data_IF_386914526520
#
_entry.id   IF_386914526520
#
_cell.length_a   1.000
_cell.length_b   1.000
_cell.length_c   1.000
_cell.angle_alpha   90.00
_cell.angle_beta   90.00
_cell.angle_gamma   90.00
#
_symmetry.space_group_name_H-M   'P 1'
#
loop_
_entity.id
_entity.type
_entity.pdbx_description
1 polymer ?
#
# COMPACT_ATOMS: atom_id res chain seq x y z
N UNK A 1 -39.37 31.93 33.32
CA UNK A 1 -38.90 33.60 33.01
C UNK A 1 -39.32 33.97 31.50
N UNK A 2 -40.13 34.40 31.30
CA UNK A 2 -40.16 34.65 29.79
C UNK A 2 -39.61 36.08 29.45
N UNK A 3 -38.40 35.85 28.44
CA UNK A 3 -37.81 37.11 28.48
C UNK A 3 -37.78 37.96 27.19
N UNK A 4 -39.21 37.60 26.77
CA UNK A 4 -39.48 38.03 25.04
C UNK A 4 -40.38 39.26 25.20
N UNK A 5 -40.51 39.71 26.90
CA UNK A 5 -41.24 40.96 27.55
C UNK A 5 -40.38 42.27 27.32
N UNK A 6 -40.46 43.19 26.21
CA UNK A 6 -39.49 43.80 26.33
C UNK A 6 -39.25 45.01 27.35
N UNK A 7 -40.46 45.39 28.12
CA UNK A 7 -40.29 45.94 29.67
C UNK A 7 -39.87 45.03 30.73
N UNK A 8 -39.92 43.67 30.84
CA UNK A 8 -39.18 43.50 31.28
C UNK A 8 -37.44 43.13 31.58
N UNK A 9 -37.05 43.38 30.31
CA UNK A 9 -35.98 43.15 30.05
C UNK A 9 -35.03 44.88 30.56
N UNK A 10 -36.09 45.85 30.02
CA UNK A 10 -35.54 47.31 30.50
C UNK A 10 -35.18 47.14 31.55
N UNK A 11 -36.13 46.95 32.64
CA UNK A 11 -36.42 46.90 34.22
C UNK A 11 -35.17 45.79 34.88
N UNK A 12 -34.98 44.86 34.01
CA UNK A 12 -33.98 44.40 34.40
C UNK A 12 -32.42 44.46 34.20
N UNK A 13 -32.31 45.70 32.95
CA UNK A 13 -31.05 45.68 32.40
C UNK A 13 -31.03 46.95 33.19
N UNK A 14 -31.47 47.88 33.47
CA UNK A 14 -31.56 49.07 34.41
C UNK A 14 -31.15 48.69 35.97
N UNK A 15 -31.48 47.47 36.39
CA UNK A 15 -31.11 47.20 37.77
C UNK A 15 -29.95 46.47 38.22
N UNK A 16 -29.12 45.89 36.72
CA UNK A 16 -28.25 45.74 36.09
C UNK A 16 -27.23 46.46 35.92
N UNK A 17 -27.06 47.39 35.46
CA UNK A 17 -26.25 48.73 35.15
C UNK A 17 -25.90 49.67 35.97
N UNK A 18 -27.09 49.76 37.25
CA UNK A 18 -26.86 50.59 38.75
C UNK A 18 -26.70 49.07 39.72
N UNK A 19 -26.29 48.15 39.36
CA UNK A 19 -25.41 47.60 40.22
C UNK A 19 -26.48 46.62 40.95
N UNK A 20 -27.95 47.31 41.52
CA UNK A 20 -28.84 47.09 42.23
C UNK A 20 -29.11 45.40 42.25
N UNK A 21 -29.28 45.13 41.11
CA UNK A 21 -29.20 43.50 40.70
C UNK A 21 -28.45 42.13 41.08
N UNK A 22 -28.56 41.59 42.82
CA UNK A 22 -27.75 41.00 43.28
C UNK A 22 -27.92 39.46 43.15
N UNK A 23 -27.09 38.65 43.82
CA UNK A 23 -27.16 37.35 44.06
C UNK A 23 -27.59 36.22 42.77
N UNK A 24 -28.50 35.65 42.97
CA UNK A 24 -28.84 34.80 42.24
C UNK A 24 -29.84 35.56 41.02
N UNK A 25 -30.55 36.31 41.01
CA UNK A 25 -30.67 37.02 40.26
C UNK A 25 -30.04 37.68 38.86
N UNK A 26 -28.86 38.57 39.58
CA UNK A 26 -27.48 38.59 38.65
C UNK A 26 -27.25 37.67 37.70
N UNK A 27 -26.61 36.09 38.45
CA UNK A 27 -26.48 35.12 37.63
C UNK A 27 -26.97 34.78 36.69
N UNK A 28 -28.32 34.82 36.93
CA UNK A 28 -29.68 34.58 35.75
C UNK A 28 -29.88 35.26 34.87
N UNK A 29 -29.45 36.47 35.01
CA UNK A 29 -29.51 37.75 34.10
C UNK A 29 -27.93 37.57 33.06
N UNK A 30 -26.99 37.24 33.79
CA UNK A 30 -25.42 37.27 33.29
C UNK A 30 -26.04 35.91 32.05
N UNK A 31 -26.53 34.88 32.67
CA UNK A 31 -26.80 33.90 31.75
C UNK A 31 -27.97 34.14 30.52
N UNK A 32 -28.24 35.18 30.24
CA UNK A 32 -29.59 35.97 29.86
C UNK A 32 -28.55 36.26 28.35
N UNK A 33 -27.59 37.16 28.99
CA UNK A 33 -26.87 37.74 28.35
C UNK A 33 -26.14 37.37 27.44
N UNK A 34 -25.48 35.93 27.35
CA UNK A 34 -24.99 35.27 26.52
C UNK A 34 -25.30 34.63 26.02
N UNK A 35 -27.00 34.61 26.09
CA UNK A 35 -28.00 34.40 24.82
C UNK A 35 -28.90 34.87 23.39
N UNK A 36 -29.54 36.38 24.35
CA UNK A 36 -30.43 37.16 23.89
C UNK A 36 -29.88 38.06 23.48
N UNK A 37 -29.92 38.78 22.62
CA UNK A 37 -28.94 39.79 21.40
C UNK A 37 -29.56 41.22 22.11
N UNK A 38 -31.37 41.02 22.48
CA UNK A 38 -32.08 42.33 23.04
C UNK A 38 -31.54 42.47 24.33
N UNK A 39 -31.27 41.56 25.15
CA UNK A 39 -30.96 41.88 26.64
C UNK A 39 -29.53 42.60 26.56
N UNK A 40 -28.64 42.45 25.75
CA UNK A 40 -27.31 43.43 25.42
C UNK A 40 -27.49 44.12 24.89
N UNK A 41 -28.95 44.78 24.00
CA UNK A 41 -29.37 46.16 23.34
C UNK A 41 -29.86 46.80 24.77
N UNK A 42 -30.73 46.59 25.38
CA UNK A 42 -30.95 47.09 26.59
C UNK A 42 -30.16 47.40 27.66
N UNK A 43 -29.39 46.73 27.93
CA UNK A 43 -28.27 47.40 28.84
C UNK A 43 -27.31 48.19 28.52
N UNK A 44 -26.53 48.04 26.92
CA UNK A 44 -26.21 48.89 26.34
C UNK A 44 -26.50 50.33 26.38
N UNK A 45 -27.88 50.41 26.22
CA UNK A 45 -28.89 51.83 25.85
C UNK A 45 -28.73 52.33 27.48
N UNK A 46 -28.95 51.77 28.78
CA UNK A 46 -28.80 51.92 29.59
C UNK A 46 -27.54 52.47 30.46
N UNK A 47 -26.35 51.66 29.66
CA UNK A 47 -24.89 52.50 29.84
C UNK A 47 -24.75 53.61 29.15
N UNK A 48 -25.15 53.72 27.88
CA UNK A 48 -25.21 54.97 27.09
C UNK A 48 -25.75 55.97 28.31
N UNK A 49 -27.09 55.77 28.80
CA UNK A 49 -27.57 56.87 29.40
C UNK A 49 -26.83 57.28 30.73
N UNK A 50 -26.47 56.38 31.12
CA UNK A 50 -25.56 56.52 32.68
C UNK A 50 -23.98 57.15 32.61
N UNK A 51 -23.74 56.61 31.84
CA UNK A 51 -22.05 57.31 31.36
C UNK A 51 -21.92 58.98 31.35
N UNK A 52 -22.75 59.58 31.30
CA UNK A 52 -22.63 60.78 31.60
C UNK A 52 -21.89 61.41 32.78
N UNK A 53 -23.28 60.79 33.51
CA UNK A 53 -22.79 60.74 35.45
C UNK A 53 -21.73 60.78 35.52
N UNK A 54 -20.40 59.77 34.79
CA UNK A 54 -19.15 59.33 35.50
C UNK A 54 -18.42 60.91 35.15
N UNK A 55 -18.85 61.41 34.31
CA UNK A 55 -18.07 62.44 33.42
C UNK A 55 -18.01 64.10 34.84
N UNK A 56 -19.32 64.00 35.64
CA UNK A 56 -19.06 64.58 37.10
C UNK A 56 -18.33 64.22 38.19
N UNK A 57 -17.95 62.93 38.01
CA UNK A 57 -17.03 62.85 38.76
C UNK A 57 -15.89 63.29 38.91
N UNK A 58 -15.02 63.89 40.02
CA UNK A 58 -13.41 63.71 39.84
C UNK A 58 -12.53 63.04 39.80
N UNK A 59 -11.57 62.98 38.98
CA UNK A 59 -10.87 61.92 38.62
C UNK A 59 -9.69 61.70 39.78
N UNK A 60 -9.52 60.58 40.00
CA UNK A 60 -8.67 59.99 41.39
C UNK A 60 -7.96 58.73 40.61
N UNK A 61 -6.63 59.21 40.83
CA UNK A 61 -5.72 58.55 40.29
C UNK A 61 -5.53 56.72 41.53
N UNK A 62 -5.67 55.73 40.71
CA UNK A 62 -4.94 54.95 41.74
C UNK A 62 -3.82 54.43 42.14
N UNK A 63 -3.28 53.77 42.87
CA UNK A 63 -2.17 53.77 43.29
C UNK A 63 -1.30 52.40 42.57
N UNK A 64 0.22 52.44 42.55
CA UNK A 64 0.94 52.74 41.31
C UNK A 64 0.78 50.68 41.62
N UNK A 65 0.91 49.98 42.94
CA UNK A 65 0.81 48.56 43.48
C UNK A 65 -0.89 48.36 42.84
N UNK A 66 -2.01 49.07 42.87
CA UNK A 66 -3.11 48.10 42.11
C UNK A 66 -3.27 48.33 40.11
N UNK A 67 -2.10 49.05 39.86
CA UNK A 67 -1.99 48.72 38.63
C UNK A 67 -0.99 47.66 38.04
N UNK A 68 0.06 47.54 39.12
CA UNK A 68 0.77 46.06 38.64
C UNK A 68 0.46 45.18 38.87
N UNK A 69 -0.90 45.15 39.72
CA UNK A 69 -1.34 43.69 39.76
C UNK A 69 -2.38 43.15 39.15
N UNK A 70 -2.79 44.21 38.32
CA UNK A 70 -3.79 44.37 37.46
C UNK A 70 -2.79 43.97 35.78
N UNK A 71 -1.50 44.35 35.71
CA UNK A 71 -0.60 44.23 34.81
C UNK A 71 -0.32 42.60 35.02
N UNK A 72 -0.39 41.95 36.37
CA UNK A 72 0.27 40.69 36.22
C UNK A 72 -0.92 39.63 36.05
N UNK A 73 -1.87 40.02 36.80
CA UNK A 73 -3.28 39.33 36.49
C UNK A 73 -3.60 39.07 34.86
N UNK A 74 -3.77 40.22 34.25
CA UNK A 74 -3.79 39.92 32.52
C UNK A 74 -2.74 38.68 32.19
N UNK A 75 -1.19 39.52 32.35
CA UNK A 75 -0.54 38.77 31.58
C UNK A 75 -0.43 37.08 32.40
N UNK A 76 -0.21 36.62 33.75
CA UNK A 76 -0.27 35.81 34.10
C UNK A 76 -1.47 35.13 33.47
N UNK A 77 -2.23 35.16 33.07
CA UNK A 77 -3.94 34.49 32.97
C UNK A 77 -3.27 33.90 31.22
N UNK A 78 -2.64 34.69 30.12
CA UNK A 78 -2.42 34.85 29.32
C UNK A 78 -1.13 33.40 29.39
N UNK A 79 0.10 33.82 29.65
CA UNK A 79 1.02 33.21 29.95
C UNK A 79 0.58 31.20 30.76
N UNK A 80 -0.36 30.99 31.67
CA UNK A 80 -1.14 30.21 32.16
C UNK A 80 -1.97 29.41 30.86
N UNK A 81 -2.49 29.97 29.49
CA UNK A 81 -3.15 29.43 29.12
C UNK A 81 -2.33 28.71 27.51
N UNK A 82 -1.29 29.86 27.33
CA UNK A 82 0.32 29.10 26.47
C UNK A 82 0.64 28.22 26.51
N UNK A 83 0.82 28.47 28.25
CA UNK A 83 1.49 26.78 29.32
C UNK A 83 0.43 25.96 28.75
N UNK A 84 -0.33 25.72 29.16
CA UNK A 84 -1.41 24.69 29.33
C UNK A 84 -1.71 24.20 27.76
N UNK A 85 -1.65 25.17 26.57
CA UNK A 85 -1.73 24.85 25.56
C UNK A 85 -0.37 23.90 24.88
N UNK A 86 0.48 24.71 25.33
CA UNK A 86 1.90 23.93 24.80
C UNK A 86 2.49 22.56 25.68
N UNK A 87 1.60 21.80 27.32
CA UNK A 87 1.82 21.21 27.40
C UNK A 87 1.12 19.87 26.69
N UNK A 88 -0.63 20.32 26.42
CA UNK A 88 -1.27 19.45 25.66
C UNK A 88 -0.50 18.84 24.48
N UNK A 89 0.00 20.35 23.74
CA UNK A 89 0.47 19.83 22.48
C UNK A 89 1.66 18.76 22.73
N UNK A 90 2.66 19.08 23.49
CA UNK A 90 4.08 18.29 24.10
C UNK A 90 3.39 16.74 24.53
N UNK A 91 2.75 16.80 25.07
CA UNK A 91 1.80 15.25 25.28
C UNK A 91 1.90 14.65 23.62
N UNK A 92 0.72 14.92 22.96
CA UNK A 92 0.71 14.57 21.80
C UNK A 92 1.45 14.36 20.78
N UNK A 93 3.05 14.49 20.54
CA UNK A 93 4.26 14.58 19.96
C UNK A 93 4.24 13.51 19.85
N UNK A 94 4.24 12.08 20.59
CA UNK A 94 4.85 10.94 20.34
C UNK A 94 3.84 10.21 19.42
N UNK A 95 2.62 10.93 19.82
CA UNK A 95 1.71 9.93 18.46
C UNK A 95 1.13 10.33 17.19
N UNK A 96 2.14 12.03 16.81
CA UNK A 96 2.77 12.29 15.33
C UNK A 96 3.90 11.54 15.05
N UNK A 97 4.82 11.09 15.32
CA UNK A 97 5.75 10.30 15.32
C UNK A 97 5.94 8.98 15.20
N UNK A 98 4.76 8.42 15.85
CA UNK A 98 4.30 6.78 14.94
C UNK A 98 3.65 6.79 13.63
N UNK A 99 2.40 7.67 13.76
CA UNK A 99 2.21 7.83 12.16
C UNK A 99 3.05 8.12 11.19
N UNK A 100 4.00 9.04 11.36
CA UNK A 100 4.76 9.77 10.19
C UNK A 100 6.50 8.42 9.90
N UNK A 101 6.32 7.80 11.24
CA UNK A 101 7.38 6.58 11.23
C UNK A 101 6.62 5.39 10.16
N UNK A 102 5.39 5.26 10.39
CA UNK A 102 4.68 4.24 9.35
C UNK A 102 5.00 4.67 7.89
N UNK A 103 4.04 5.72 8.02
CA UNK A 103 4.44 6.50 6.44
C UNK A 103 5.66 5.83 5.68
N UNK A 104 6.56 6.85 6.26
CA UNK A 104 8.24 6.71 6.13
C UNK A 104 8.61 5.39 5.73
N UNK A 105 8.29 4.66 7.06
CA UNK A 105 8.51 3.77 6.95
C UNK A 105 7.61 2.30 5.32
N UNK A 106 6.66 2.50 5.03
CA UNK A 106 5.69 2.38 3.92
C UNK A 106 6.23 3.03 2.86
N UNK A 107 7.02 3.70 2.59
CA UNK A 107 7.51 4.84 1.74
C UNK A 107 8.76 4.29 1.08
N UNK A 108 9.65 3.97 2.24
CA UNK A 108 10.86 2.99 1.73
C UNK A 108 10.47 1.92 1.63
N UNK A 109 10.00 1.17 1.98
CA UNK A 109 9.31 -0.59 1.54
C UNK A 109 9.07 -0.16 0.39
N UNK A 110 8.33 0.63 0.13
CA UNK A 110 7.71 1.23 -1.43
C UNK A 110 8.99 1.16 -2.23
N UNK A 111 9.75 2.21 -2.02
CA UNK A 111 10.91 2.45 -2.70
C UNK A 111 11.83 1.71 -3.04
N UNK A 112 11.88 0.70 -1.89
CA UNK A 112 13.64 -0.20 -2.02
C UNK A 112 13.18 -1.63 -1.37
N UNK A 113 12.21 -2.31 -2.18
CA UNK A 113 11.52 -3.59 -1.41
C UNK A 113 12.59 -4.53 -1.67
N UNK A 114 13.55 -4.68 -2.40
CA UNK A 114 14.78 -5.40 -2.94
C UNK A 114 15.60 -5.39 -1.42
N UNK A 115 15.59 -4.07 -0.88
CA UNK A 115 16.82 -3.79 0.26
C UNK A 115 16.01 -4.91 1.63
N UNK A 116 14.95 -4.93 1.92
CA UNK A 116 14.20 -5.53 2.80
C UNK A 116 13.62 -6.52 2.80
N UNK A 117 13.84 -7.33 1.45
CA UNK A 117 12.60 -8.69 0.93
C UNK A 117 14.02 -9.40 0.07
N UNK A 118 15.24 -10.11 0.14
CA UNK A 118 15.68 -10.63 -0.73
C UNK A 118 14.29 -11.56 -1.32
N UNK A 119 12.94 -11.17 -2.13
CA UNK A 119 12.54 -11.81 -3.14
C UNK A 119 13.71 -11.67 -4.23
N UNK A 120 13.87 -13.06 -4.00
CA UNK A 120 14.41 -14.29 -4.96
C UNK A 120 12.87 -14.44 -5.69
N UNK A 121 13.13 -13.89 -7.04
CA UNK A 121 11.96 -14.06 -7.47
C UNK A 121 11.22 -15.06 -7.55
N UNK A 122 10.41 -15.64 -6.83
CA UNK A 122 9.69 -16.53 -6.82
C UNK A 122 8.66 -15.86 -7.79
N UNK A 123 8.24 -15.79 -9.11
CA UNK A 123 7.39 -15.81 -9.77
C UNK A 123 6.09 -16.37 -9.71
N UNK A 124 5.24 -15.65 -8.69
CA UNK A 124 4.25 -16.02 -8.73
C UNK A 124 3.28 -16.14 -9.74
N UNK A 125 3.16 -17.29 -10.64
CA UNK A 125 1.81 -18.66 -10.15
C UNK A 125 0.72 -17.47 -10.60
N UNK A 126 0.62 -16.54 -11.34
CA UNK A 126 0.05 -16.80 -12.55
C UNK A 126 -0.11 -18.08 -13.12
N UNK A 127 -0.58 -18.79 -13.09
CA UNK A 127 -0.93 -20.35 -14.35
C UNK A 127 -0.58 -19.23 -15.34
N UNK A 128 1.21 -19.77 -15.53
CA UNK A 128 1.10 -19.24 -17.29
C UNK A 128 1.20 -20.53 -18.06
N UNK A 129 0.34 -20.67 -18.94
CA UNK A 129 -0.01 -21.47 -19.58
C UNK A 129 1.59 -21.66 -20.69
N UNK A 130 1.59 -23.03 -20.10
CA UNK A 130 2.90 -23.60 -20.25
C UNK A 130 2.37 -25.02 -20.78
N UNK A 131 4.05 -25.35 -21.70
CA UNK A 131 3.88 -26.75 -22.67
C UNK A 131 4.65 -27.99 -21.44
N UNK A 132 4.78 -28.97 -21.41
CA UNK A 132 5.15 -29.86 -20.04
C UNK A 132 5.39 -31.28 -21.71
N UNK A 133 6.24 -31.61 -21.66
CA UNK A 133 6.53 -32.93 -22.14
C UNK A 133 7.37 -33.79 -21.39
N UNK A 134 7.04 -35.21 -20.94
CA UNK A 134 7.32 -36.09 -19.80
C UNK A 134 7.77 -37.12 -20.76
N UNK A 135 8.93 -37.35 -20.98
CA UNK A 135 9.66 -38.46 -21.80
C UNK A 135 9.50 -39.45 -20.82
N UNK A 136 9.29 -40.78 -21.48
CA UNK A 136 9.71 -42.16 -21.01
C UNK A 136 11.20 -42.63 -21.42
N UNK A 137 11.24 -43.83 -20.53
CA UNK A 137 12.11 -44.74 -21.04
C UNK A 137 11.89 -45.99 -22.28
N UNK A 138 12.35 -47.01 -22.56
CA UNK A 138 11.87 -47.83 -23.13
C UNK A 138 10.41 -49.08 -21.95
N UNK A 139 11.05 -48.40 -20.34
CA UNK A 139 10.33 -49.52 -19.72
C UNK A 139 9.23 -48.77 -19.09
N UNK A 140 8.93 -47.78 -19.67
CA UNK A 140 8.16 -46.94 -18.85
C UNK A 140 7.95 -46.09 -18.27
N UNK A 141 9.37 -46.00 -17.85
CA UNK A 141 9.98 -44.90 -16.40
C UNK A 141 10.30 -43.89 -16.91
N UNK A 142 9.37 -42.36 -16.41
CA UNK A 142 10.03 -40.74 -16.84
C UNK A 142 11.38 -40.69 -16.47
N UNK A 143 11.80 -40.22 -17.31
CA UNK A 143 13.16 -40.23 -17.42
C UNK A 143 13.57 -38.72 -17.06
N UNK A 144 12.74 -37.98 -18.39
CA UNK A 144 12.91 -36.51 -18.46
C UNK A 144 11.64 -35.51 -18.46
N UNK A 145 11.61 -34.77 -17.61
CA UNK A 145 10.87 -33.65 -17.69
C UNK A 145 11.20 -32.05 -18.46
N UNK A 146 10.59 -31.79 -19.56
CA UNK A 146 10.60 -30.60 -20.58
C UNK A 146 9.69 -29.96 -19.87
N UNK A 147 9.58 -28.58 -19.85
CA UNK A 147 8.69 -27.69 -19.66
C UNK A 147 9.25 -25.92 -20.24
N UNK A 148 8.21 -25.37 -20.45
CA UNK A 148 8.70 -24.34 -21.11
C UNK A 148 7.10 -23.31 -20.82
N UNK A 149 7.19 -22.22 -21.11
CA UNK A 149 5.95 -20.96 -21.06
C UNK A 149 5.41 -20.59 -22.44
N UNK A 150 4.29 -20.41 -22.63
CA UNK A 150 3.68 -20.66 -23.83
C UNK A 150 4.76 -19.18 -24.65
N UNK A 151 4.89 -18.39 -24.00
CA UNK A 151 5.45 -17.31 -24.62
C UNK A 151 7.35 -16.99 -24.90
N UNK A 152 7.83 -17.66 -24.01
CA UNK A 152 8.71 -18.36 -23.13
C UNK A 152 9.65 -19.48 -24.64
N UNK A 153 10.68 -18.37 -24.84
CA UNK A 153 11.82 -19.28 -25.22
C UNK A 153 13.05 -20.07 -24.49
N UNK A 154 12.92 -20.26 -23.00
CA UNK A 154 13.15 -21.23 -21.99
C UNK A 154 12.58 -22.38 -21.65
N UNK A 155 13.31 -23.24 -22.56
CA UNK A 155 13.25 -25.09 -22.32
C UNK A 155 13.80 -25.00 -21.44
N UNK A 156 13.00 -25.54 -19.85
CA UNK A 156 13.88 -25.82 -18.67
C UNK A 156 13.67 -27.23 -18.69
N UNK A 157 14.63 -28.16 -18.86
CA UNK A 157 15.08 -29.58 -18.61
C UNK A 157 15.22 -29.97 -17.27
N UNK A 158 14.29 -31.17 -16.37
CA UNK A 158 14.63 -31.86 -15.61
C UNK A 158 14.58 -32.96 -15.74
N UNK A 159 16.53 -33.86 -15.83
CA UNK A 159 16.56 -35.35 -16.00
C UNK A 159 16.06 -35.78 -14.49
N UNK A 160 15.19 -36.66 -14.20
CA UNK A 160 14.64 -37.76 -13.22
C UNK A 160 15.29 -39.13 -12.73
N UNK A 161 15.94 -39.11 -13.90
CA UNK A 161 16.84 -40.61 -14.09
C UNK A 161 18.18 -40.25 -14.61
N UNK A 162 19.09 -40.29 -14.30
CA UNK A 162 20.38 -40.31 -15.01
C UNK A 162 20.72 -40.78 -16.68
N UNK A 163 21.10 -40.52 -17.17
CA UNK A 163 21.00 -41.41 -18.69
C UNK A 163 22.59 -41.97 -19.07
N UNK A 164 23.00 -43.41 -19.23
CA UNK A 164 24.29 -43.53 -18.70
C UNK A 164 24.74 -42.74 -21.04
N UNK A 165 25.08 -42.14 -21.02
CA UNK A 165 25.43 -41.76 -22.63
C UNK A 165 27.03 -42.55 -22.79
N UNK A 166 26.97 -43.22 -23.97
CA UNK A 166 28.46 -43.75 -24.16
C UNK A 166 28.99 -42.20 -24.89
N UNK A 167 30.62 -43.13 -24.42
CA UNK A 167 32.34 -42.35 -24.87
C UNK A 167 31.28 -41.57 -26.57
N UNK A 168 31.15 -40.41 -26.21
CA UNK A 168 31.34 -39.77 -28.06
C UNK A 168 30.01 -39.10 -28.42
N UNK A 169 29.09 -39.68 -28.02
CA UNK A 169 27.47 -39.49 -28.04
C UNK A 169 26.79 -38.15 -26.81
N UNK A 170 26.10 -37.59 -27.68
CA UNK A 170 25.61 -36.39 -26.98
C UNK A 170 24.30 -36.92 -27.16
N UNK A 171 23.41 -36.24 -26.09
CA UNK A 171 21.57 -36.45 -26.14
C UNK A 171 21.39 -35.38 -26.75
N UNK A 172 20.40 -35.64 -28.27
CA UNK A 172 19.79 -34.54 -28.61
C UNK A 172 18.08 -34.70 -28.65
N UNK A 173 17.39 -33.54 -27.91
CA UNK A 173 16.05 -33.37 -28.01
C UNK A 173 15.43 -33.30 -29.15
N UNK A 174 14.63 -33.65 -29.70
CA UNK A 174 13.91 -33.48 -31.07
C UNK A 174 11.95 -33.11 -30.48
N UNK A 175 11.49 -32.33 -31.28
CA UNK A 175 9.98 -31.81 -31.50
C UNK A 175 9.49 -32.96 -32.83
N UNK A 176 8.41 -33.68 -32.21
CA UNK A 176 7.52 -34.29 -33.47
C UNK A 176 6.33 -33.84 -33.64
N UNK A 177 6.28 -32.91 -34.40
CA UNK A 177 4.72 -32.01 -34.70
C UNK A 177 4.25 -33.19 -35.97
N UNK A 178 2.49 -32.78 -35.45
CA UNK A 178 1.88 -33.59 -36.64
C UNK A 178 1.16 -32.35 -37.27
N UNK A 179 0.37 -32.79 -38.50
CA UNK A 179 -0.27 -31.74 -39.19
C UNK A 179 -2.07 -32.03 -38.32
N UNK A 180 -2.85 -30.96 -39.33
CA UNK A 180 -4.28 -31.30 -38.71
C UNK A 180 -5.18 -32.12 -39.04
N UNK A 181 -4.25 -32.94 -39.83
CA UNK A 181 -4.98 -34.37 -40.34
C UNK A 181 -4.41 -35.70 -39.21
N UNK A 182 -3.35 -35.14 -38.80
CA UNK A 182 -2.95 -35.91 -37.85
C UNK A 182 -1.34 -37.07 -38.25
N UNK A 183 -0.92 -36.82 -39.45
CA UNK A 183 -0.01 -37.50 -40.33
C UNK A 183 0.95 -36.44 -40.04
N UNK A 184 2.73 -37.42 -39.31
CA UNK A 184 4.10 -36.98 -38.63
C UNK A 184 4.34 -36.11 -39.34
N UNK A 185 5.01 -35.37 -39.56
CA UNK A 185 5.83 -34.04 -39.97
C UNK A 185 7.27 -34.19 -39.46
N UNK A 186 8.22 -33.82 -40.23
CA UNK A 186 9.43 -34.25 -40.49
C UNK A 186 10.23 -33.33 -38.58
N UNK A 187 10.81 -34.39 -38.05
CA UNK A 187 11.05 -34.30 -36.53
C UNK A 187 11.89 -32.64 -36.39
N UNK A 188 11.62 -31.78 -35.58
CA UNK A 188 12.64 -30.48 -35.56
C UNK A 188 13.33 -30.90 -34.13
N UNK A 189 14.70 -30.42 -34.30
CA UNK A 189 16.09 -29.88 -33.34
C UNK A 189 15.32 -29.20 -32.61
N UNK A 190 15.43 -29.71 -31.20
CA UNK A 190 15.17 -28.59 -30.21
C UNK A 190 16.94 -27.93 -29.48
N UNK A 191 17.86 -29.00 -28.97
CA UNK A 191 18.83 -28.88 -28.40
C UNK A 191 19.23 -30.21 -27.99
N UNK A 192 20.48 -29.86 -27.83
CA UNK A 192 20.92 -30.62 -26.38
C UNK A 192 20.97 -30.95 -25.18
N UNK A 193 20.81 -31.76 -24.41
CA UNK A 193 20.20 -31.64 -23.22
C UNK A 193 21.48 -32.43 -22.18
N UNK A 194 21.29 -32.47 -21.43
CA UNK A 194 22.51 -32.59 -20.52
C UNK A 194 22.15 -34.42 -19.80
N UNK A 195 22.79 -35.31 -19.54
CA UNK A 195 22.60 -36.55 -19.13
C UNK A 195 22.28 -36.96 -17.62
N UNK A 196 22.41 -35.60 -17.21
CA UNK A 196 22.21 -35.46 -15.65
C UNK A 196 21.63 -34.21 -15.11
N UNK A 197 20.87 -34.13 -13.95
CA UNK A 197 20.83 -32.63 -13.50
C UNK A 197 19.40 -31.98 -14.05
N UNK A 198 19.44 -30.79 -14.20
CA UNK A 198 19.09 -29.69 -14.94
C UNK A 198 19.35 -28.79 -15.96
N UNK A 199 18.62 -28.85 -17.01
CA UNK A 199 19.11 -28.05 -18.24
C UNK A 199 18.50 -26.81 -18.73
N UNK A 200 19.00 -26.27 -19.40
CA UNK A 200 18.25 -25.01 -20.18
C UNK A 200 18.65 -24.64 -21.69
N UNK A 201 17.52 -24.74 -22.52
CA UNK A 201 17.70 -24.79 -24.06
C UNK A 201 17.23 -23.61 -24.30
N UNK A 202 17.61 -22.75 -25.16
CA UNK A 202 17.36 -21.50 -25.78
C UNK A 202 16.12 -21.63 -27.37
N UNK A 203 14.93 -22.01 -27.38
CA UNK A 203 14.41 -21.97 -28.63
C UNK A 203 14.71 -21.00 -29.69
N UNK A 204 14.34 -21.42 -30.86
CA UNK A 204 14.89 -20.74 -31.62
C UNK A 204 13.84 -19.65 -32.09
N UNK A 205 12.24 -20.06 -31.76
CA UNK A 205 11.52 -18.77 -31.39
C UNK A 205 10.47 -19.58 -30.14
N UNK A 206 9.56 -18.67 -30.02
CA UNK A 206 8.57 -19.02 -28.74
C UNK A 206 7.77 -20.47 -29.19
N UNK A 207 7.81 -21.02 -27.67
CA UNK A 207 7.13 -22.41 -27.40
C UNK A 207 6.33 -22.31 -28.32
N UNK A 208 5.15 -21.38 -28.06
CA UNK A 208 3.65 -21.40 -28.88
C UNK A 208 3.76 -21.80 -30.00
N UNK A 209 4.88 -21.04 -30.98
CA UNK A 209 4.87 -21.24 -32.53
C UNK A 209 5.67 -22.89 -33.04
N UNK A 210 6.30 -23.13 -31.97
CA UNK A 210 7.53 -24.58 -32.13
C UNK A 210 6.59 -25.76 -31.84
N UNK A 211 5.86 -25.37 -30.44
CA UNK A 211 5.31 -26.71 -29.89
C UNK A 211 3.70 -26.92 -29.87
N UNK A 212 2.80 -25.87 -30.46
CA UNK A 212 1.17 -25.50 -30.55
C UNK A 212 0.96 -27.09 -31.61
N UNK A 213 2.08 -27.18 -32.19
CA UNK A 213 1.31 -28.51 -33.36
C UNK A 213 1.92 -29.80 -33.05
N UNK A 214 3.04 -29.75 -31.55
CA UNK A 214 3.83 -31.11 -31.34
C UNK A 214 3.48 -31.98 -30.35
N UNK A 215 2.92 -32.88 -30.84
CA UNK A 215 2.30 -34.06 -29.96
C UNK A 215 3.16 -34.89 -29.06
N UNK A 216 4.51 -35.12 -29.41
CA UNK A 216 5.48 -35.95 -29.08
C UNK A 216 7.17 -35.07 -29.03
N UNK A 217 7.41 -35.49 -27.76
CA UNK A 217 8.48 -35.05 -27.62
C UNK A 217 9.83 -36.29 -28.05
N UNK A 218 10.95 -36.39 -28.44
CA UNK A 218 12.01 -37.78 -28.78
C UNK A 218 12.99 -37.08 -28.23
N UNK A 219 14.15 -38.09 -27.45
CA UNK A 219 15.56 -37.82 -27.54
C UNK A 219 16.03 -39.26 -27.68
N UNK A 220 17.15 -38.78 -28.95
CA UNK A 220 18.59 -39.62 -29.46
C UNK A 220 19.52 -39.75 -29.32
N UNK A 221 20.58 -40.53 -29.13
CA UNK A 221 21.51 -40.55 -29.15
C UNK A 221 22.31 -39.64 -30.26
N UNK A 222 22.68 -38.35 -30.35
CA UNK A 222 23.62 -38.54 -32.10
C UNK A 222 24.94 -38.38 -31.46
N UNK A 223 25.94 -38.18 -32.51
CA UNK A 223 27.78 -38.09 -32.24
C UNK A 223 27.51 -36.71 -31.92
N UNK A 224 28.93 -36.41 -30.46
CA UNK A 224 28.96 -35.28 -30.42
C UNK A 224 29.09 -34.34 -31.36
N UNK A 225 28.67 -33.14 -31.30
CA UNK A 225 29.25 -32.29 -32.48
C UNK A 225 28.44 -32.37 -33.48
N UNK A 226 27.86 -33.39 -34.19
CA UNK A 226 27.12 -33.46 -35.05
C UNK A 226 25.52 -32.75 -35.28
N UNK A 227 25.74 -31.70 -36.38
CA UNK A 227 24.28 -31.19 -36.98
C UNK A 227 23.53 -32.54 -37.71
N UNK A 228 22.80 -33.45 -37.43
CA UNK A 228 22.32 -34.42 -38.11
C UNK A 228 20.84 -33.78 -38.34
N UNK A 229 20.37 -34.02 -39.86
CA UNK A 229 19.24 -33.33 -40.49
C UNK A 229 18.07 -33.97 -39.77
N UNK A 230 18.33 -35.50 -39.41
CA UNK A 230 17.29 -35.89 -38.82
C UNK A 230 17.72 -36.57 -37.22
N UNK A 231 16.46 -37.53 -36.96
CA UNK A 231 17.00 -38.00 -35.35
C UNK A 231 17.52 -39.67 -35.95
N UNK A 232 18.46 -40.01 -34.90
CA UNK A 232 18.69 -41.33 -34.83
C UNK A 232 17.58 -42.17 -33.91
N UNK A 233 17.74 -43.60 -33.82
CA UNK A 233 16.62 -44.51 -32.80
C UNK A 233 16.33 -43.53 -31.30
N UNK A 234 14.88 -43.23 -31.27
CA UNK A 234 14.85 -42.52 -30.19
C UNK A 234 15.27 -43.33 -28.70
N UNK A 235 15.61 -42.71 -27.80
CA UNK A 235 15.99 -43.62 -26.92
C UNK A 235 15.11 -43.02 -25.44
N UNK A 236 14.09 -42.22 -25.51
CA UNK A 236 13.05 -41.76 -24.79
C UNK A 236 12.08 -40.94 -25.84
N UNK A 237 11.07 -41.06 -25.32
CA UNK A 237 9.90 -40.57 -26.29
C UNK A 237 8.83 -40.21 -25.02
N UNK A 238 7.84 -39.26 -25.59
CA UNK A 238 6.86 -39.21 -24.24
C UNK A 238 6.02 -37.77 -24.72
N UNK A 239 4.75 -37.96 -24.25
CA UNK A 239 3.75 -36.56 -24.89
C UNK A 239 4.46 -35.47 -24.67
N UNK A 240 3.74 -34.44 -25.72
CA UNK A 240 3.69 -32.99 -25.28
C UNK A 240 2.23 -32.68 -24.80
N UNK A 241 2.52 -31.93 -23.47
CA UNK A 241 1.14 -31.53 -23.28
C UNK A 241 0.65 -30.21 -23.11
N UNK A 242 -0.31 -29.25 -23.03
CA UNK A 242 -0.82 -27.88 -23.29
C UNK A 242 -1.44 -27.81 -21.65
N UNK A 243 -0.80 -26.95 -20.97
CA UNK A 243 -1.45 -26.75 -19.74
C UNK A 243 -2.52 -25.45 -19.51
N UNK A 244 -3.38 -25.11 -19.71
CA UNK A 244 -4.41 -23.63 -19.39
C UNK A 244 -5.55 -24.22 -19.47
#
# INVERSE_FOLDING_TARGET
MNYDRPALLESLASEYVLGTLRGPARRRFERVLASLHNARMAVAAWESRLHPLAQSVPESAPSVQVWKRIESHINGARAQRTAARAWRLNWLRPLGGVLSGIIMGVLIVKMAPSAFFPIEAQQEKALSQSYVGLLLDQTGIPSVLASTTRHGKRLKLKILKPITVPAGQALTLWALPHDQAGNDLPPMRLGSIPSEGKGELILADTAEKLLANVSRLGVSLEASGSQPEGPSAFVLSGHCVRLW
#
